data_IF_645531975137
#
_entry.id   IF_645531975137
#
_cell.length_a   1.000
_cell.length_b   1.000
_cell.length_c   1.000
_cell.angle_alpha   90.00
_cell.angle_beta   90.00
_cell.angle_gamma   90.00
#
_symmetry.space_group_name_H-M   'P 1'
#
loop_
_entity.id
_entity.type
_entity.pdbx_description
1 polymer ?
#
# COMPACT_ATOMS: atom_id res chain seq x y z
N UNK A 1 -59.21 -48.89 -73.97
CA UNK A 1 -59.30 -49.73 -72.89
C UNK A 1 -58.02 -48.99 -71.68
N UNK A 2 -58.61 -48.46 -69.96
CA UNK A 2 -58.21 -47.89 -69.42
C UNK A 2 -57.81 -48.74 -68.37
N UNK A 3 -56.47 -49.34 -68.03
CA UNK A 3 -55.64 -50.16 -67.18
C UNK A 3 -55.99 -49.11 -65.52
N UNK A 4 -56.42 -49.37 -64.47
CA UNK A 4 -56.05 -49.11 -63.57
C UNK A 4 -55.09 -49.99 -62.90
N UNK A 5 -54.01 -49.81 -62.62
CA UNK A 5 -53.05 -50.42 -61.54
C UNK A 5 -52.89 -49.67 -60.52
N UNK A 6 -53.10 -50.49 -59.23
CA UNK A 6 -53.45 -50.00 -57.72
C UNK A 6 -52.24 -50.89 -57.28
N UNK A 7 -51.34 -49.61 -57.54
CA UNK A 7 -49.87 -49.96 -56.66
C UNK A 7 -49.98 -49.85 -55.17
N UNK A 8 -50.36 -51.11 -54.32
CA UNK A 8 -49.78 -51.27 -53.23
C UNK A 8 -48.66 -51.12 -52.68
N UNK A 9 -48.43 -49.72 -51.56
CA UNK A 9 -46.86 -49.79 -51.20
C UNK A 9 -46.68 -50.87 -49.83
N UNK A 10 -45.30 -51.18 -50.14
CA UNK A 10 -44.92 -52.19 -49.64
C UNK A 10 -44.66 -52.11 -47.92
N UNK A 11 -44.52 -53.09 -47.38
CA UNK A 11 -44.62 -52.53 -45.42
C UNK A 11 -43.56 -51.84 -45.21
N UNK A 12 -43.71 -50.91 -44.27
CA UNK A 12 -42.90 -50.25 -43.55
C UNK A 12 -41.55 -50.87 -43.39
N UNK A 13 -40.18 -49.89 -43.66
CA UNK A 13 -38.82 -50.96 -43.86
C UNK A 13 -37.68 -49.49 -42.99
N UNK A 14 -38.41 -48.27 -43.43
CA UNK A 14 -37.53 -47.49 -43.28
C UNK A 14 -37.92 -46.25 -42.52
N UNK A 15 -37.76 -45.50 -41.73
CA UNK A 15 -38.01 -43.87 -41.42
C UNK A 15 -37.26 -42.64 -42.19
N UNK A 16 -38.06 -41.80 -42.93
CA UNK A 16 -36.73 -40.42 -43.50
C UNK A 16 -37.39 -39.29 -43.04
N UNK A 17 -36.52 -38.49 -42.68
CA UNK A 17 -36.79 -37.30 -42.23
C UNK A 17 -37.04 -36.49 -43.76
N UNK A 18 -39.04 -35.57 -43.50
CA UNK A 18 -39.78 -35.52 -44.58
C UNK A 18 -39.46 -33.49 -44.31
N UNK A 19 -39.13 -33.28 -42.90
CA UNK A 19 -39.13 -31.61 -42.26
C UNK A 19 -37.67 -32.14 -41.41
N UNK A 20 -36.35 -31.52 -41.64
CA UNK A 20 -35.76 -31.30 -40.98
C UNK A 20 -36.01 -30.53 -39.67
N UNK A 21 -35.72 -31.17 -38.83
CA UNK A 21 -35.12 -29.70 -37.20
C UNK A 21 -34.42 -28.70 -37.78
N UNK A 22 -34.46 -27.86 -36.69
CA UNK A 22 -34.44 -26.06 -37.16
C UNK A 22 -32.78 -26.60 -37.14
N UNK A 23 -31.77 -25.91 -38.05
CA UNK A 23 -30.08 -25.78 -38.18
C UNK A 23 -29.57 -24.97 -37.31
N UNK A 24 -29.89 -24.25 -36.13
CA UNK A 24 -29.78 -24.07 -34.95
C UNK A 24 -30.83 -23.86 -34.07
N UNK A 25 -30.38 -24.16 -32.85
CA UNK A 25 -31.67 -24.00 -31.37
C UNK A 25 -30.89 -23.18 -30.67
N UNK A 26 -31.92 -23.24 -29.30
CA UNK A 26 -31.17 -22.65 -27.95
C UNK A 26 -30.75 -23.49 -27.07
N UNK A 27 -30.13 -23.91 -25.68
CA UNK A 27 -30.23 -25.01 -24.92
C UNK A 27 -31.80 -25.07 -23.96
N UNK A 28 -32.64 -25.96 -24.32
CA UNK A 28 -33.61 -25.69 -23.56
C UNK A 28 -34.81 -25.08 -24.16
N UNK A 29 -34.84 -24.48 -25.26
CA UNK A 29 -36.30 -23.86 -25.90
C UNK A 29 -36.35 -25.29 -27.11
N UNK A 30 -37.54 -24.71 -27.35
CA UNK A 30 -38.50 -26.03 -28.21
C UNK A 30 -37.66 -26.11 -29.96
N UNK A 31 -37.25 -26.26 -30.49
CA UNK A 31 -37.03 -26.27 -31.78
C UNK A 31 -37.62 -25.34 -32.83
N UNK A 32 -37.14 -24.40 -33.62
CA UNK A 32 -38.12 -23.47 -33.96
C UNK A 32 -39.00 -24.42 -35.23
N UNK A 33 -38.02 -24.85 -35.67
CA UNK A 33 -38.64 -25.83 -36.63
C UNK A 33 -38.81 -27.36 -36.43
N UNK A 34 -40.22 -27.96 -36.30
CA UNK A 34 -40.21 -29.28 -35.34
C UNK A 34 -39.78 -30.37 -36.34
N UNK A 35 -39.27 -31.57 -36.57
CA UNK A 35 -39.19 -32.50 -37.70
C UNK A 35 -40.62 -33.27 -38.05
N UNK A 36 -40.62 -33.85 -38.77
CA UNK A 36 -41.89 -34.73 -39.32
C UNK A 36 -40.71 -35.75 -39.90
N UNK A 37 -40.84 -37.28 -39.67
CA UNK A 37 -40.78 -38.60 -39.86
C UNK A 37 -42.03 -39.25 -41.10
N UNK A 38 -41.50 -39.87 -42.10
CA UNK A 38 -42.44 -39.88 -42.73
C UNK A 38 -41.73 -41.72 -42.75
N UNK A 39 -42.89 -42.92 -42.47
CA UNK A 39 -42.83 -43.92 -42.51
C UNK A 39 -42.25 -44.42 -44.44
N UNK A 40 -41.41 -45.42 -44.37
CA UNK A 40 -41.69 -45.65 -46.01
C UNK A 40 -40.90 -47.06 -46.00
N UNK A 41 -41.37 -47.80 -47.23
CA UNK A 41 -41.22 -49.34 -47.74
C UNK A 41 -39.56 -49.07 -48.25
N UNK A 42 -38.71 -50.46 -48.44
CA UNK A 42 -37.69 -50.55 -48.95
C UNK A 42 -37.54 -49.71 -49.80
N UNK A 43 -38.11 -49.66 -51.12
CA UNK A 43 -38.61 -48.21 -52.08
C UNK A 43 -38.55 -47.06 -51.76
N UNK A 44 -38.58 -46.58 -50.60
CA UNK A 44 -38.72 -45.10 -50.15
C UNK A 44 -39.89 -44.59 -50.62
N UNK A 45 -41.18 -45.78 -50.91
CA UNK A 45 -42.48 -45.15 -51.05
C UNK A 45 -43.01 -44.66 -49.26
N UNK A 46 -43.77 -43.87 -49.41
CA UNK A 46 -44.36 -43.45 -48.03
C UNK A 46 -45.60 -44.59 -47.90
N UNK A 47 -45.54 -45.27 -46.40
CA UNK A 47 -46.27 -45.90 -46.24
C UNK A 47 -47.10 -45.59 -45.05
N UNK A 48 -48.94 -45.53 -45.46
CA UNK A 48 -49.78 -45.38 -44.71
C UNK A 48 -50.13 -46.09 -43.56
N UNK A 49 -49.63 -45.81 -42.48
CA UNK A 49 -49.24 -46.31 -41.58
C UNK A 49 -49.76 -46.01 -39.67
N UNK A 50 -50.87 -45.48 -39.08
CA UNK A 50 -51.05 -45.02 -38.09
C UNK A 50 -50.58 -45.41 -36.93
N UNK A 51 -50.11 -45.11 -35.64
CA UNK A 51 -49.72 -45.33 -34.43
C UNK A 51 -48.78 -46.26 -34.06
N UNK A 52 -47.79 -46.05 -34.77
CA UNK A 52 -46.31 -46.42 -34.49
C UNK A 52 -45.78 -45.48 -34.01
N UNK A 53 -45.04 -45.86 -33.21
CA UNK A 53 -44.14 -44.82 -32.63
C UNK A 53 -43.11 -44.32 -32.76
N UNK A 54 -42.83 -43.06 -33.09
CA UNK A 54 -41.20 -42.20 -33.42
C UNK A 54 -40.86 -41.93 -32.15
N UNK A 55 -39.40 -41.96 -31.90
CA UNK A 55 -38.64 -42.16 -30.94
C UNK A 55 -37.36 -41.02 -31.09
N UNK A 56 -37.46 -39.83 -30.90
CA UNK A 56 -35.69 -38.68 -30.92
C UNK A 56 -34.88 -39.05 -30.16
N UNK A 57 -33.80 -39.90 -30.56
CA UNK A 57 -32.65 -39.48 -29.20
C UNK A 57 -31.33 -38.38 -29.81
N UNK A 58 -30.57 -38.18 -29.02
CA UNK A 58 -29.72 -37.24 -29.48
C UNK A 58 -28.18 -38.61 -29.97
N UNK A 59 -28.13 -38.66 -31.39
CA UNK A 59 -27.46 -39.03 -32.06
C UNK A 59 -25.78 -38.96 -31.75
N UNK A 60 -25.09 -37.61 -32.41
CA UNK A 60 -23.86 -37.06 -31.60
C UNK A 60 -23.99 -35.89 -31.19
N UNK A 61 -23.10 -35.42 -30.57
CA UNK A 61 -22.77 -34.03 -29.77
C UNK A 61 -22.08 -34.10 -28.19
N UNK A 62 -21.99 -33.18 -27.90
CA UNK A 62 -21.23 -32.98 -26.40
C UNK A 62 -22.11 -33.53 -25.30
N UNK A 63 -22.95 -33.87 -25.26
CA UNK A 63 -23.57 -34.33 -24.31
C UNK A 63 -24.98 -33.16 -24.48
N UNK A 64 -26.37 -34.29 -24.28
CA UNK A 64 -27.24 -33.23 -24.27
C UNK A 64 -28.69 -34.14 -24.23
N UNK A 65 -29.56 -33.80 -23.83
CA UNK A 65 -31.22 -34.58 -23.74
C UNK A 65 -32.53 -33.67 -24.02
N UNK A 66 -33.12 -34.97 -24.51
CA UNK A 66 -34.38 -34.37 -25.59
C UNK A 66 -35.83 -34.37 -24.80
N UNK A 67 -36.44 -33.04 -24.20
CA UNK A 67 -37.90 -33.33 -23.91
C UNK A 67 -39.01 -33.28 -25.02
N UNK A 68 -39.87 -33.54 -24.71
CA UNK A 68 -41.20 -34.18 -26.12
C UNK A 68 -40.45 -34.63 -27.33
N UNK A 69 -39.67 -36.32 -27.26
CA UNK A 69 -38.77 -36.89 -27.86
C UNK A 69 -39.57 -38.09 -28.95
N UNK A 70 -40.66 -37.95 -28.50
CA UNK A 70 -41.54 -38.96 -28.47
C UNK A 70 -43.02 -38.78 -29.84
N UNK A 71 -43.25 -39.14 -30.59
CA UNK A 71 -44.88 -38.88 -31.07
C UNK A 71 -45.19 -39.69 -32.26
N UNK A 72 -46.99 -40.02 -32.52
CA UNK A 72 -47.30 -41.30 -32.95
C UNK A 72 -47.32 -41.36 -34.48
N UNK A 73 -47.34 -42.11 -35.77
CA UNK A 73 -47.31 -41.45 -37.01
C UNK A 73 -49.49 -41.16 -37.20
N UNK A 74 -49.26 -40.69 -37.87
CA UNK A 74 -50.79 -40.34 -38.41
C UNK A 74 -51.32 -41.56 -39.56
N UNK A 75 -52.42 -41.45 -40.29
CA UNK A 75 -53.31 -42.23 -40.89
C UNK A 75 -52.56 -42.11 -42.62
N UNK A 76 -51.32 -41.34 -42.33
CA UNK A 76 -50.20 -40.86 -43.44
C UNK A 76 -49.20 -41.58 -43.45
N UNK A 77 -49.24 -42.37 -42.50
CA UNK A 77 -47.68 -42.94 -42.03
C UNK A 77 -46.38 -41.64 -41.53
N UNK A 78 -47.07 -40.35 -41.49
CA UNK A 78 -46.15 -39.17 -41.05
C UNK A 78 -46.44 -38.84 -39.73
N UNK A 79 -44.89 -39.00 -38.64
CA UNK A 79 -44.73 -38.80 -37.16
C UNK A 79 -44.78 -37.11 -36.87
N UNK A 80 -45.63 -36.30 -36.72
CA UNK A 80 -44.84 -34.55 -36.99
C UNK A 80 -45.06 -34.63 -34.94
N UNK A 81 -43.62 -33.70 -34.70
CA UNK A 81 -43.05 -33.83 -33.38
C UNK A 81 -43.82 -32.98 -33.26
N UNK A 82 -43.83 -32.05 -31.69
CA UNK A 82 -44.49 -30.81 -31.30
C UNK A 82 -43.62 -30.46 -29.99
N UNK A 83 -43.08 -29.48 -29.76
CA UNK A 83 -42.48 -29.24 -28.66
C UNK A 83 -41.12 -30.22 -28.49
N UNK A 84 -40.62 -30.76 -29.55
CA UNK A 84 -39.32 -31.28 -29.54
C UNK A 84 -38.33 -30.08 -29.35
N UNK A 85 -37.52 -30.44 -27.63
CA UNK A 85 -36.75 -29.10 -27.05
C UNK A 85 -34.89 -29.93 -26.80
N UNK A 86 -34.08 -30.00 -27.49
CA UNK A 86 -32.90 -30.24 -27.46
C UNK A 86 -32.01 -29.35 -25.73
N UNK A 87 -31.66 -29.74 -24.86
CA UNK A 87 -31.11 -29.25 -24.11
C UNK A 87 -29.60 -29.63 -23.74
N UNK A 88 -28.56 -29.07 -23.65
CA UNK A 88 -27.22 -29.49 -23.76
C UNK A 88 -25.90 -27.81 -23.96
N UNK A 89 -24.95 -28.98 -23.62
CA UNK A 89 -23.69 -28.01 -23.78
C UNK A 89 -24.33 -27.12 -25.29
N UNK A 90 -23.58 -25.97 -25.56
CA UNK A 90 -23.19 -25.61 -27.01
C UNK A 90 -22.33 -26.06 -27.49
N UNK A 91 -22.73 -26.48 -29.17
CA UNK A 91 -21.82 -27.07 -29.76
C UNK A 91 -23.14 -27.76 -31.27
N UNK A 92 -22.32 -28.60 -32.28
CA UNK A 92 -23.10 -29.62 -33.20
C UNK A 92 -23.56 -30.53 -32.44
N UNK A 93 -25.07 -30.87 -32.81
CA UNK A 93 -25.68 -32.19 -32.71
C UNK A 93 -26.47 -32.87 -33.99
N UNK A 94 -26.70 -33.72 -33.86
CA UNK A 94 -27.59 -35.13 -34.72
C UNK A 94 -28.84 -35.28 -34.37
N UNK A 95 -29.85 -35.10 -34.21
CA UNK A 95 -30.86 -36.83 -33.72
C UNK A 95 -30.79 -37.89 -34.46
N UNK A 96 -31.30 -38.46 -34.16
CA UNK A 96 -31.40 -39.73 -34.52
C UNK A 96 -32.67 -40.71 -34.39
N UNK A 97 -33.76 -40.49 -35.29
CA UNK A 97 -34.96 -41.09 -35.05
C UNK A 97 -35.61 -42.48 -35.23
N UNK A 98 -35.96 -43.16 -34.03
CA UNK A 98 -35.98 -44.42 -34.12
C UNK A 98 -37.37 -45.08 -33.95
N UNK A 99 -37.90 -46.32 -34.62
CA UNK A 99 -38.76 -46.90 -34.30
C UNK A 99 -38.76 -48.30 -34.38
N UNK A 100 -38.83 -49.23 -33.34
CA UNK A 100 -38.97 -50.83 -33.38
C UNK A 100 -38.84 -51.12 -34.92
N UNK A 101 -38.11 -52.52 -35.48
CA UNK A 101 -37.90 -52.65 -36.63
C UNK A 101 -37.79 -51.97 -37.60
N UNK A 102 -37.29 -50.68 -37.71
CA UNK A 102 -37.59 -50.08 -38.61
C UNK A 102 -35.55 -49.51 -39.08
N UNK A 103 -35.30 -49.12 -40.70
CA UNK A 103 -34.15 -48.32 -40.08
C UNK A 103 -34.65 -47.06 -39.75
N UNK A 104 -33.76 -46.65 -38.95
CA UNK A 104 -33.36 -44.39 -38.50
C UNK A 104 -32.94 -43.95 -39.59
N UNK A 105 -33.61 -42.90 -39.18
CA UNK A 105 -33.08 -41.51 -39.97
C UNK A 105 -32.41 -40.58 -38.81
N UNK A 106 -31.57 -40.00 -39.69
CA UNK A 106 -30.31 -39.00 -38.64
C UNK A 106 -30.51 -37.97 -39.27
N UNK A 107 -30.99 -36.30 -38.72
CA UNK A 107 -30.70 -35.07 -38.85
C UNK A 107 -29.72 -34.76 -39.51
N UNK A 108 -29.86 -33.81 -40.54
CA UNK A 108 -28.72 -32.70 -40.84
C UNK A 108 -28.41 -31.97 -38.89
N UNK A 109 -27.27 -31.60 -39.25
CA UNK A 109 -26.64 -30.95 -37.98
C UNK A 109 -27.43 -29.50 -37.44
N UNK A 110 -27.59 -29.51 -35.88
CA UNK A 110 -28.30 -28.42 -35.43
C UNK A 110 -26.97 -28.12 -34.25
N UNK A 111 -26.58 -26.52 -34.88
CA UNK A 111 -26.00 -25.87 -33.75
C UNK A 111 -26.54 -24.98 -32.83
N UNK A 112 -26.50 -25.59 -31.57
CA UNK A 112 -27.00 -25.75 -30.20
C UNK A 112 -25.94 -24.43 -29.61
N UNK A 113 -27.10 -23.02 -29.53
CA UNK A 113 -26.27 -21.84 -28.51
C UNK A 113 -26.80 -22.02 -27.19
N UNK A 114 -26.04 -21.16 -26.57
CA UNK A 114 -26.99 -21.32 -25.20
C UNK A 114 -28.34 -21.15 -24.91
N UNK A 115 -28.96 -21.15 -23.90
CA UNK A 115 -30.41 -21.12 -23.43
C UNK A 115 -30.18 -19.87 -22.85
N UNK A 116 -31.57 -19.49 -22.42
CA UNK A 116 -31.56 -17.78 -21.51
C UNK A 116 -31.38 -18.45 -20.30
N UNK A 117 -30.56 -16.95 -19.83
CA UNK A 117 -29.99 -17.00 -18.89
C UNK A 117 -30.53 -17.35 -17.43
N UNK A 118 -30.11 -18.22 -16.48
CA UNK A 118 -30.76 -18.55 -15.17
C UNK A 118 -29.97 -18.13 -14.18
N UNK A 119 -28.55 -17.97 -14.29
CA UNK A 119 -27.70 -17.35 -12.84
C UNK A 119 -26.51 -16.67 -13.17
N UNK A 120 -26.28 -15.76 -12.27
CA UNK A 120 -25.16 -15.13 -12.45
C UNK A 120 -23.95 -15.77 -11.95
N UNK A 121 -22.72 -15.78 -12.01
CA UNK A 121 -21.39 -16.04 -11.33
C UNK A 121 -20.30 -15.33 -11.80
N UNK A 122 -19.56 -15.18 -10.73
CA UNK A 122 -17.85 -14.46 -10.68
C UNK A 122 -16.93 -15.53 -11.62
N UNK A 123 -16.72 -14.67 -12.93
CA UNK A 123 -15.71 -15.46 -13.86
C UNK A 123 -14.31 -14.84 -13.72
N UNK A 124 -13.99 -13.28 -12.87
CA UNK A 124 -13.13 -12.79 -12.50
C UNK A 124 -13.41 -12.29 -11.22
N UNK A 125 -12.50 -12.93 -10.29
CA UNK A 125 -13.33 -12.54 -8.97
C UNK A 125 -12.36 -11.46 -8.73
N UNK A 126 -12.46 -10.49 -7.12
CA UNK A 126 -12.08 -9.04 -6.79
C UNK A 126 -10.83 -9.82 -6.38
N UNK A 127 -9.77 -9.36 -6.65
CA UNK A 127 -8.29 -9.12 -6.01
C UNK A 127 -8.42 -7.85 -4.89
N UNK A 128 -7.20 -8.33 -3.88
CA UNK A 128 -6.84 -7.37 -3.24
C UNK A 128 -6.38 -5.93 -3.74
N UNK A 129 -6.65 -4.64 -3.22
CA UNK A 129 -6.40 -3.46 -3.72
C UNK A 129 -6.30 -2.40 -2.95
N UNK A 130 -5.49 -0.94 -2.85
CA UNK A 130 -5.34 -0.40 -1.63
C UNK A 130 -6.91 0.88 -1.92
N UNK A 131 -6.86 0.79 -0.56
CA UNK A 131 -8.50 1.93 -0.66
C UNK A 131 -8.44 3.01 -1.63
N UNK A 132 -9.36 3.05 -2.28
CA UNK A 132 -10.10 3.72 -3.38
C UNK A 132 -9.66 3.70 -4.61
N UNK A 133 -8.42 2.92 -4.54
CA UNK A 133 -7.68 2.22 -5.86
C UNK A 133 -8.46 1.27 -6.92
N UNK A 134 -8.65 1.40 -8.10
CA UNK A 134 -9.35 0.43 -8.77
C UNK A 134 -8.60 -0.60 -8.73
N UNK A 135 -9.60 -1.69 -8.50
CA UNK A 135 -9.55 -3.47 -8.36
C UNK A 135 -9.21 -4.08 -9.66
N UNK A 136 -7.92 -4.22 -9.52
CA UNK A 136 -7.21 -4.86 -10.61
C UNK A 136 -6.78 -6.23 -10.77
N UNK A 137 -6.91 -7.44 -11.90
CA UNK A 137 -7.64 -7.34 -12.91
C UNK A 137 -9.19 -6.69 -12.52
N UNK A 138 -9.56 -6.53 -14.10
CA UNK A 138 -11.21 -6.01 -13.55
C UNK A 138 -12.07 -7.36 -13.74
N UNK A 139 -12.88 -6.98 -12.66
CA UNK A 139 -14.00 -7.98 -12.19
C UNK A 139 -14.98 -8.50 -12.97
N UNK A 140 -15.44 -9.86 -13.21
CA UNK A 140 -16.23 -10.01 -14.38
C UNK A 140 -17.10 -10.99 -13.83
N UNK A 141 -18.24 -10.83 -14.33
CA UNK A 141 -19.55 -11.51 -13.93
C UNK A 141 -20.31 -12.21 -14.91
N UNK A 142 -20.74 -13.52 -15.22
CA UNK A 142 -20.92 -13.98 -16.23
C UNK A 142 -22.38 -14.68 -16.41
N UNK A 143 -23.30 -14.25 -16.89
CA UNK A 143 -24.95 -14.86 -17.01
C UNK A 143 -24.60 -16.43 -17.48
N UNK A 144 -25.08 -16.79 -16.83
CA UNK A 144 -25.14 -18.82 -17.61
C UNK A 144 -26.66 -19.18 -17.79
N UNK A 145 -26.82 -19.75 -18.72
CA UNK A 145 -28.08 -21.30 -18.91
C UNK A 145 -28.22 -22.12 -17.83
N UNK A 146 -29.22 -22.73 -17.93
CA UNK A 146 -29.43 -24.12 -16.65
C UNK A 146 -28.16 -25.07 -17.14
N UNK A 147 -27.97 -24.98 -18.15
CA UNK A 147 -26.51 -26.14 -18.23
C UNK A 147 -25.22 -25.72 -18.45
N UNK A 148 -25.49 -24.36 -17.73
CA UNK A 148 -23.90 -23.82 -17.18
C UNK A 148 -23.64 -23.01 -18.51
N UNK A 149 -24.03 -22.68 -19.56
CA UNK A 149 -22.99 -22.00 -20.89
C UNK A 149 -23.12 -20.48 -20.51
N UNK A 150 -22.15 -19.88 -21.14
CA UNK A 150 -22.43 -18.20 -20.92
C UNK A 150 -24.27 -18.21 -21.71
N UNK A 151 -24.81 -17.61 -21.37
CA UNK A 151 -25.88 -16.85 -22.28
C UNK A 151 -25.51 -15.50 -22.97
N UNK A 152 -24.84 -15.92 -23.89
CA UNK A 152 -24.15 -14.40 -24.69
C UNK A 152 -25.49 -13.81 -25.29
N UNK A 153 -26.93 -14.03 -25.25
CA UNK A 153 -28.15 -13.19 -26.02
C UNK A 153 -28.08 -12.43 -24.21
N UNK A 154 -27.83 -12.72 -23.33
CA UNK A 154 -28.01 -11.85 -22.00
C UNK A 154 -27.41 -10.15 -22.32
N UNK A 155 -27.97 -9.48 -22.16
CA UNK A 155 -27.51 -7.74 -22.42
C UNK A 155 -27.89 -6.91 -21.05
N UNK A 156 -28.32 -7.49 -20.33
CA UNK A 156 -28.93 -7.30 -19.27
C UNK A 156 -27.89 -6.61 -17.88
N UNK A 157 -28.49 -5.52 -17.47
CA UNK A 157 -27.64 -4.52 -16.36
C UNK A 157 -27.26 -5.85 -15.22
N UNK A 158 -25.72 -5.71 -14.59
CA UNK A 158 -25.68 -6.25 -13.14
C UNK A 158 -25.06 -5.46 -12.40
N UNK A 159 -25.46 -5.49 -11.29
CA UNK A 159 -25.37 -4.60 -10.12
C UNK A 159 -24.49 -5.37 -9.09
N UNK A 160 -23.20 -4.99 -8.82
CA UNK A 160 -22.71 -5.13 -7.40
C UNK A 160 -22.99 -4.26 -6.09
N UNK A 161 -23.01 -5.10 -4.97
CA UNK A 161 -22.64 -4.69 -3.74
C UNK A 161 -21.80 -5.54 -2.28
N UNK A 162 -22.03 -4.66 -1.58
CA UNK A 162 -21.20 -5.39 -0.86
C UNK A 162 -21.65 -6.59 0.04
N UNK A 163 -21.30 -7.57 -0.21
CA UNK A 163 -21.64 -8.74 1.28
C UNK A 163 -20.76 -8.71 2.66
N UNK A 164 -19.79 -8.67 2.59
CA UNK A 164 -19.09 -8.82 3.94
C UNK A 164 -18.39 -7.65 3.98
N UNK A 165 -19.16 -6.31 4.86
CA UNK A 165 -17.77 -4.72 4.86
C UNK A 165 -17.61 -4.59 6.71
N UNK A 166 -16.12 -5.41 6.54
CA UNK A 166 -15.74 -5.51 7.55
C UNK A 166 -15.15 -3.79 8.37
N UNK A 167 -15.02 -3.02 7.66
CA UNK A 167 -14.76 -1.54 8.03
C UNK A 167 -15.51 -0.14 7.52
N UNK A 168 -16.97 -1.02 7.47
CA UNK A 168 -17.84 0.49 6.85
C UNK A 168 -17.33 0.73 5.11
N UNK A 169 -17.04 0.09 4.46
CA UNK A 169 -16.41 0.85 2.96
C UNK A 169 -18.10 1.27 2.17
N UNK A 170 -17.42 1.95 1.13
CA UNK A 170 -18.40 2.43 0.27
C UNK A 170 -17.58 1.89 -1.24
N UNK A 171 -18.57 1.31 -1.79
CA UNK A 171 -18.22 0.64 -3.38
C UNK A 171 -18.32 1.39 -3.93
N UNK A 172 -17.91 1.67 -4.81
CA UNK A 172 -17.63 2.52 -6.19
C UNK A 172 -17.98 1.88 -7.63
N UNK A 173 -18.25 1.90 -8.77
CA UNK A 173 -18.66 1.69 -10.00
C UNK A 173 -18.83 0.04 -10.09
N UNK A 174 -20.52 0.29 -9.28
CA UNK A 174 -21.35 -1.04 -9.22
C UNK A 174 -21.84 -1.33 -10.09
N UNK A 175 -22.23 -0.65 -11.20
CA UNK A 175 -22.95 -0.79 -12.71
C UNK A 175 -21.81 -1.40 -13.55
N UNK A 176 -22.56 -2.61 -14.20
CA UNK A 176 -22.24 -2.89 -15.66
C UNK A 176 -23.31 -3.64 -16.56
N UNK A 177 -23.64 -3.25 -17.63
CA UNK A 177 -24.14 -3.86 -18.70
C UNK A 177 -23.50 -5.26 -19.48
N UNK A 178 -24.02 -6.36 -19.33
CA UNK A 178 -23.42 -7.73 -19.86
C UNK A 178 -22.96 -7.19 -21.38
N UNK A 179 -22.18 -7.51 -22.01
CA UNK A 179 -22.17 -7.65 -23.28
C UNK A 179 -21.27 -9.14 -23.55
N UNK A 180 -21.95 -9.98 -24.97
CA UNK A 180 -21.71 -11.46 -24.79
C UNK A 180 -21.77 -12.32 -23.70
N UNK A 181 -23.04 -11.79 -22.60
CA UNK A 181 -23.34 -12.23 -20.98
C UNK A 181 -22.54 -12.17 -20.42
N UNK A 182 -21.08 -11.41 -20.45
CA UNK A 182 -20.31 -10.68 -19.56
C UNK A 182 -20.25 -9.33 -19.12
N UNK A 183 -20.51 -8.86 -17.77
CA UNK A 183 -20.67 -7.75 -17.34
C UNK A 183 -18.92 -7.32 -16.75
N UNK A 184 -18.35 -6.62 -17.23
CA UNK A 184 -16.97 -6.38 -16.64
C UNK A 184 -16.90 -5.28 -16.22
N UNK A 185 -16.38 -4.62 -14.84
CA UNK A 185 -16.47 -3.67 -14.01
C UNK A 185 -14.79 -3.26 -13.83
N UNK A 186 -14.78 -1.97 -14.47
CA UNK A 186 -13.07 -1.46 -15.03
C UNK A 186 -12.90 -0.68 -14.15
N UNK A 187 -13.68 -0.22 -12.95
CA UNK A 187 -13.72 1.33 -12.11
C UNK A 187 -14.19 0.71 -10.45
N UNK A 188 -14.23 -0.64 -10.43
CA UNK A 188 -14.45 -0.83 -9.04
C UNK A 188 -13.39 -0.50 -8.09
N UNK A 189 -13.99 0.02 -6.92
CA UNK A 189 -13.36 0.34 -6.02
C UNK A 189 -13.63 0.51 -4.34
N UNK A 190 -13.00 0.61 -3.21
CA UNK A 190 -13.63 0.47 -2.19
C UNK A 190 -12.71 1.83 -1.20
N UNK A 191 -13.32 2.56 -0.42
CA UNK A 191 -13.12 4.05 -0.03
C UNK A 191 -12.30 3.13 1.55
N UNK A 192 -12.65 1.77 2.08
CA UNK A 192 -11.67 1.83 3.58
C UNK A 192 -11.07 0.52 3.77
N UNK A 193 -10.15 0.52 4.35
CA UNK A 193 -9.20 -0.32 4.21
C UNK A 193 -9.64 -1.44 5.33
N UNK A 194 -9.77 -2.77 4.74
CA UNK A 194 -10.24 -4.17 5.87
C UNK A 194 -10.00 -5.20 5.09
N UNK A 195 -10.13 -6.50 5.81
CA UNK A 195 -9.83 -7.84 5.70
C UNK A 195 -10.78 -8.64 5.71
N UNK A 196 -11.15 -9.35 4.26
CA UNK A 196 -11.70 -10.29 4.11
C UNK A 196 -13.69 -9.40 3.70
N UNK A 197 -13.53 -8.85 2.42
CA UNK A 197 -14.20 -7.71 1.94
C UNK A 197 -14.71 -9.21 1.01
N UNK A 198 -16.33 -9.09 0.85
CA UNK A 198 -16.77 -9.85 -0.13
C UNK A 198 -17.87 -9.15 -1.40
N UNK A 199 -18.03 -9.24 -2.30
CA UNK A 199 -19.09 -8.74 -3.58
C UNK A 199 -20.04 -9.66 -3.36
N UNK A 200 -21.72 -9.27 -3.59
CA UNK A 200 -22.67 -9.42 -3.95
C UNK A 200 -22.82 -9.37 -5.58
N UNK A 201 -23.15 -10.05 -6.40
CA UNK A 201 -23.87 -9.66 -7.52
C UNK A 201 -25.41 -9.87 -7.75
N UNK A 202 -26.03 -8.64 -8.54
CA UNK A 202 -27.53 -9.53 -8.29
C UNK A 202 -27.58 -8.71 -10.23
N UNK A 203 -28.72 -9.42 -10.69
CA UNK A 203 -29.04 -8.96 -11.98
C UNK A 203 -30.82 -9.54 -12.01
N UNK A 204 -31.63 -8.88 -12.51
CA UNK A 204 -32.85 -8.88 -12.30
C UNK A 204 -33.79 -10.88 -13.22
N UNK A 205 -34.12 -11.35 -12.31
CA UNK A 205 -34.82 -12.77 -12.80
C UNK A 205 -33.54 -14.02 -12.53
N UNK A 206 -32.35 -13.01 -12.38
CA UNK A 206 -31.07 -14.37 -12.11
C UNK A 206 -31.00 -14.78 -10.28
N UNK A 207 -30.40 -15.49 -10.43
CA UNK A 207 -29.93 -16.30 -8.83
C UNK A 207 -28.78 -15.23 -8.40
N UNK A 208 -28.44 -14.74 -7.01
CA UNK A 208 -27.60 -14.23 -6.84
C UNK A 208 -26.13 -14.79 -6.92
N UNK A 209 -24.91 -14.35 -7.08
CA UNK A 209 -23.57 -14.99 -6.64
C UNK A 209 -22.91 -13.83 -5.40
N UNK A 210 -22.16 -14.30 -4.80
CA UNK A 210 -21.09 -14.17 -3.62
C UNK A 210 -19.57 -14.42 -4.45
N UNK A 211 -18.59 -12.97 -4.39
CA UNK A 211 -17.39 -13.42 -4.77
C UNK A 211 -16.46 -14.18 -3.81
N UNK A 212 -15.42 -14.26 -3.99
CA UNK A 212 -14.46 -15.16 -2.96
C UNK A 212 -14.20 -13.52 -1.75
N UNK A 213 -13.19 -14.41 -0.78
CA UNK A 213 -12.82 -13.19 0.27
C UNK A 213 -11.94 -12.46 -0.55
N UNK A 214 -11.43 -11.24 -0.67
CA UNK A 214 -10.66 -9.81 -0.60
C UNK A 214 -10.11 -8.93 0.63
N UNK A 215 -9.11 -8.40 0.48
CA UNK A 215 -8.30 -7.44 1.07
C UNK A 215 -8.43 -6.13 0.55
N UNK A 216 -9.23 -4.61 1.58
CA UNK A 216 -8.43 -3.16 1.02
C UNK A 216 -7.48 -3.21 2.05
N UNK A 217 -6.67 -2.54 1.12
CA UNK A 217 -5.07 -2.02 2.21
C UNK A 217 -5.12 -0.66 2.30
N UNK A 218 -4.61 -0.28 3.67
CA UNK A 218 -4.06 1.11 3.35
C UNK A 218 -3.30 1.67 2.09
N UNK A 219 -3.63 3.17 1.55
CA UNK A 219 -3.03 3.19 0.92
C UNK A 219 -1.23 3.21 1.32
N UNK A 220 -0.25 3.38 -0.02
CA UNK A 220 0.98 3.36 0.20
C UNK A 220 1.78 4.37 0.56
N UNK A 221 2.59 4.79 1.84
CA UNK A 221 3.36 5.40 2.20
C UNK A 221 4.09 5.90 1.16
N UNK A 222 4.42 7.31 0.76
CA UNK A 222 5.01 7.77 0.22
C UNK A 222 6.22 9.24 0.91
N UNK A 223 5.76 9.22 1.79
CA UNK A 223 7.42 10.62 2.33
C UNK A 223 6.99 10.26 3.80
N UNK A 224 7.91 11.00 4.83
CA UNK A 224 7.46 11.07 6.00
C UNK A 224 7.80 13.02 6.16
N UNK A 225 7.03 13.24 7.55
CA UNK A 225 6.78 14.56 8.07
C UNK A 225 6.95 15.20 9.55
N UNK A 226 7.73 15.86 9.46
CA UNK A 226 8.10 16.53 11.17
C UNK A 226 6.62 17.14 11.32
N UNK A 227 5.24 16.81 12.39
CA UNK A 227 4.12 16.59 12.95
C UNK A 227 4.43 17.30 14.05
N UNK A 228 5.60 16.86 15.14
CA UNK A 228 5.97 17.60 16.49
C UNK A 228 7.26 18.09 15.97
N UNK A 229 7.86 19.17 16.14
CA UNK A 229 8.71 19.56 15.52
C UNK A 229 10.17 19.55 16.61
N UNK A 230 11.20 19.99 16.62
CA UNK A 230 12.37 20.34 17.87
C UNK A 230 12.42 21.42 17.73
N UNK A 231 12.20 21.94 19.19
CA UNK A 231 12.54 22.61 19.46
C UNK A 231 14.05 23.22 20.20
N UNK A 232 14.20 24.99 20.44
CA UNK A 232 15.66 25.02 20.85
C UNK A 232 15.49 24.60 22.92
N UNK A 233 16.28 23.90 22.72
CA UNK A 233 17.05 23.37 24.78
C UNK A 233 18.21 23.73 24.47
N UNK A 234 18.56 23.56 25.95
CA UNK A 234 20.18 23.66 26.39
C UNK A 234 20.84 22.04 26.02
N UNK A 235 22.54 22.38 25.77
CA UNK A 235 23.08 21.06 25.57
C UNK A 235 23.32 20.50 26.40
N UNK A 236 22.94 19.03 25.80
CA UNK A 236 22.76 18.35 26.91
C UNK A 236 21.49 17.68 26.95
N UNK A 237 20.34 18.87 27.25
CA UNK A 237 18.92 18.25 27.52
C UNK A 237 17.87 17.85 26.56
N UNK A 238 17.03 16.99 27.14
CA UNK A 238 16.18 16.66 26.25
C UNK A 238 15.50 17.33 25.04
N UNK A 239 15.31 17.42 24.18
CA UNK A 239 14.76 18.40 23.28
C UNK A 239 13.04 17.77 23.34
N UNK A 240 12.17 19.20 23.78
CA UNK A 240 10.97 19.04 24.45
C UNK A 240 10.45 20.35 23.97
N UNK A 241 8.85 20.22 23.82
CA UNK A 241 8.20 18.50 23.47
C UNK A 241 8.86 17.46 22.86
N UNK A 242 8.23 16.41 22.80
CA UNK A 242 9.15 15.07 22.00
C UNK A 242 9.02 15.31 20.98
N UNK A 243 9.50 14.98 19.94
CA UNK A 243 9.73 14.79 17.88
C UNK A 243 8.80 13.95 17.78
N UNK A 244 8.03 14.32 16.63
CA UNK A 244 6.88 13.45 16.07
C UNK A 244 7.31 13.58 14.79
N UNK A 245 7.53 11.77 14.40
CA UNK A 245 7.44 11.85 12.46
C UNK A 245 6.31 11.12 11.85
N UNK A 246 5.74 11.90 11.25
CA UNK A 246 4.47 10.73 10.48
C UNK A 246 4.49 10.38 9.42
N UNK A 247 4.41 9.47 9.11
CA UNK A 247 4.35 8.83 7.08
C UNK A 247 2.95 9.19 6.50
N UNK A 248 3.58 9.72 5.46
CA UNK A 248 1.76 9.91 4.87
C UNK A 248 1.90 9.58 3.45
N UNK A 249 0.68 9.18 2.92
CA UNK A 249 0.20 9.10 1.75
C UNK A 249 0.72 10.43 0.66
N UNK A 250 0.61 9.56 -0.48
CA UNK A 250 0.56 10.79 -1.76
C UNK A 250 -0.65 11.54 -1.71
N UNK A 251 -1.75 11.38 -0.87
CA UNK A 251 -2.61 12.77 -0.95
C UNK A 251 -2.47 13.46 0.52
N UNK A 252 -1.33 13.23 1.21
CA UNK A 252 -1.26 13.72 2.73
C UNK A 252 -2.02 13.25 3.71
N UNK A 253 -2.46 11.78 3.80
CA UNK A 253 -3.13 11.43 4.67
C UNK A 253 -1.99 10.50 5.87
N UNK A 254 -2.33 10.46 6.72
CA UNK A 254 -1.59 9.15 7.64
C UNK A 254 -1.20 7.85 7.02
N UNK A 255 -0.09 7.11 6.77
CA UNK A 255 0.05 5.90 6.20
C UNK A 255 -0.37 4.76 7.19
N UNK A 256 -1.40 5.19 8.29
CA UNK A 256 -1.51 4.06 9.67
C UNK A 256 -1.02 2.63 9.16
N UNK A 257 -1.17 2.14 8.01
CA UNK A 257 -0.48 0.71 7.91
C UNK A 257 1.20 0.39 7.62
N UNK A 258 1.83 1.34 7.85
CA UNK A 258 3.70 1.79 7.79
C UNK A 258 3.76 1.32 9.04
N UNK A 259 4.49 0.12 9.58
CA UNK A 259 5.05 0.04 10.59
C UNK A 259 6.43 0.01 10.90
N UNK A 260 7.25 0.46 9.25
CA UNK A 260 8.72 0.48 9.47
C UNK A 260 9.55 1.50 10.30
N UNK A 261 10.47 1.16 10.45
CA UNK A 261 11.55 2.15 11.10
C UNK A 261 11.90 3.64 10.65
N UNK A 262 11.63 4.93 11.53
CA UNK A 262 12.14 6.24 11.06
C UNK A 262 12.84 6.45 11.81
N UNK A 263 14.66 6.89 11.07
CA UNK A 263 15.27 7.58 11.63
C UNK A 263 15.82 8.70 11.45
N UNK A 264 16.11 9.40 12.58
CA UNK A 264 16.78 10.72 12.24
C UNK A 264 17.66 10.80 12.78
N UNK A 265 18.42 12.14 11.77
CA UNK A 265 20.37 12.63 12.07
C UNK A 265 19.95 14.09 12.50
N UNK A 266 21.08 14.56 12.37
CA UNK A 266 21.39 16.03 12.58
C UNK A 266 21.33 16.15 11.00
N UNK A 267 20.76 17.68 10.47
CA UNK A 267 20.64 17.77 8.91
C UNK A 267 21.82 18.84 8.66
N UNK A 268 21.29 20.00 9.46
CA UNK A 268 22.61 21.37 9.63
C UNK A 268 22.78 20.86 10.82
N UNK A 269 24.45 20.80 10.92
CA UNK A 269 25.23 20.86 12.47
C UNK A 269 26.26 22.22 12.45
N UNK A 270 25.72 23.22 12.82
CA UNK A 270 26.72 24.08 12.70
C UNK A 270 27.78 24.31 13.74
N UNK A 271 27.29 24.11 14.97
CA UNK A 271 27.94 23.75 16.21
C UNK A 271 28.49 22.77 16.32
N UNK A 272 28.84 21.72 15.17
CA UNK A 272 29.47 20.38 15.45
C UNK A 272 29.28 19.60 16.58
N UNK A 273 27.82 19.94 17.01
CA UNK A 273 27.57 18.50 17.81
C UNK A 273 26.73 17.01 17.40
N UNK A 274 26.54 16.07 18.37
CA UNK A 274 26.35 14.86 18.58
C UNK A 274 24.91 14.71 18.73
N UNK A 275 24.06 13.96 18.18
CA UNK A 275 22.74 13.95 18.30
C UNK A 275 22.54 12.83 18.79
N UNK A 276 22.24 12.23 20.33
CA UNK A 276 22.13 11.03 21.31
C UNK A 276 20.60 10.98 21.58
N UNK A 277 20.21 9.72 22.44
CA UNK A 277 18.79 9.18 22.31
C UNK A 277 18.42 8.23 21.90
N UNK A 278 17.17 7.97 21.56
CA UNK A 278 16.79 7.16 20.70
C UNK A 278 16.73 7.53 19.33
N UNK A 279 17.55 7.39 18.83
CA UNK A 279 17.43 7.65 16.86
C UNK A 279 17.05 7.21 16.19
N UNK A 280 16.47 6.08 16.17
CA UNK A 280 15.44 4.85 15.38
C UNK A 280 14.27 4.53 16.12
N UNK A 281 13.08 4.79 15.69
CA UNK A 281 12.03 4.29 16.41
C UNK A 281 11.20 3.44 15.36
N UNK A 282 10.31 2.65 15.27
CA UNK A 282 9.17 2.19 14.72
C UNK A 282 8.13 2.99 14.64
N UNK A 283 7.30 2.96 13.55
CA UNK A 283 6.21 3.63 13.31
C UNK A 283 5.05 2.75 14.18
N UNK A 284 4.33 3.40 14.99
CA UNK A 284 3.33 2.99 15.35
C UNK A 284 1.89 3.64 14.89
N UNK A 285 0.64 3.00 14.31
CA UNK A 285 0.19 3.72 13.30
C UNK A 285 0.37 4.91 12.18
N UNK A 286 1.58 4.76 11.60
CA UNK A 286 2.22 5.68 10.68
C UNK A 286 3.09 6.69 11.36
N UNK A 287 3.27 6.91 13.03
CA UNK A 287 3.75 8.15 13.65
C UNK A 287 5.07 7.17 14.34
N UNK A 288 6.34 8.07 14.53
CA UNK A 288 7.27 7.63 15.74
C UNK A 288 7.32 8.73 16.56
N UNK A 289 7.76 8.22 17.40
CA UNK A 289 8.08 9.31 18.72
C UNK A 289 9.01 9.23 19.30
N UNK A 290 10.13 10.45 18.99
CA UNK A 290 11.34 10.47 19.73
C UNK A 290 11.30 11.05 21.06
N UNK A 291 11.78 10.76 22.41
CA UNK A 291 11.34 11.06 23.69
C UNK A 291 12.33 12.01 24.33
N UNK A 292 13.85 11.65 23.52
CA UNK A 292 14.61 11.80 24.39
C UNK A 292 15.49 12.12 23.63
N UNK A 293 15.56 12.42 22.32
CA UNK A 293 16.75 13.64 21.71
C UNK A 293 17.47 14.84 22.36
N UNK A 294 18.86 14.58 22.12
CA UNK A 294 19.77 15.48 22.99
C UNK A 294 20.71 15.52 22.01
N UNK A 295 21.46 16.87 22.15
CA UNK A 295 22.49 17.29 21.34
C UNK A 295 23.34 18.31 22.62
N UNK A 296 24.86 17.57 22.25
CA UNK A 296 25.69 18.04 22.98
C UNK A 296 26.44 19.47 22.92
N UNK A 297 26.07 19.89 21.39
CA UNK A 297 27.34 21.25 21.69
C UNK A 297 26.29 22.36 21.50
N UNK A 298 26.29 23.71 21.52
CA UNK A 298 26.10 24.59 21.55
C UNK A 298 26.10 25.88 20.15
N UNK A 299 24.86 26.05 19.65
CA UNK A 299 25.07 26.50 18.20
C UNK A 299 23.61 26.64 17.47
N UNK A 300 23.45 28.09 16.85
CA UNK A 300 22.42 27.80 15.74
C UNK A 300 21.96 27.75 14.44
N UNK A 301 20.82 27.59 14.60
CA UNK A 301 20.18 26.94 13.38
C UNK A 301 20.59 25.49 13.06
N UNK A 302 20.66 24.32 13.80
CA UNK A 302 20.07 22.88 14.19
C UNK A 302 19.07 22.41 13.34
N UNK A 303 19.35 21.48 12.52
CA UNK A 303 17.85 20.76 11.82
C UNK A 303 18.24 19.68 12.20
N UNK A 304 16.38 18.91 11.76
CA UNK A 304 17.32 17.67 12.18
C UNK A 304 16.54 16.81 10.62
N UNK A 305 16.93 15.70 10.49
CA UNK A 305 17.12 14.92 8.90
C UNK A 305 16.40 13.58 9.64
N UNK A 306 14.65 13.29 8.77
CA UNK A 306 14.01 12.29 8.89
C UNK A 306 14.17 11.33 7.34
N UNK A 307 14.21 10.24 7.96
CA UNK A 307 14.36 9.30 6.68
C UNK A 307 14.00 7.78 7.04
N UNK A 308 12.84 6.83 6.15
CA UNK A 308 12.89 5.63 6.09
C UNK A 308 12.85 4.80 4.78
N UNK A 309 13.06 3.26 4.95
CA UNK A 309 13.71 3.12 3.82
C UNK A 309 12.60 3.15 2.69
N UNK A 310 12.78 3.55 1.27
CA UNK A 310 11.83 3.99 0.15
C UNK A 310 10.95 5.01 0.15
N UNK A 311 10.90 6.11 1.55
CA UNK A 311 10.33 7.15 1.24
C UNK A 311 11.09 8.51 1.11
N UNK A 312 10.32 9.26 0.91
CA UNK A 312 10.99 10.47 0.75
C UNK A 312 11.80 11.18 2.01
N UNK A 313 12.46 11.38 2.89
CA UNK A 313 13.19 12.01 3.75
C UNK A 313 12.42 13.15 3.58
N UNK A 314 12.56 14.27 5.29
CA UNK A 314 11.82 15.19 5.74
C UNK A 314 13.48 15.78 6.06
N UNK A 315 13.50 17.44 6.23
CA UNK A 315 14.05 17.96 7.35
C UNK A 315 13.13 19.19 8.01
N UNK A 316 13.75 19.46 9.58
CA UNK A 316 12.70 19.92 10.35
C UNK A 316 12.82 21.14 10.12
N UNK A 317 12.21 22.04 10.59
CA UNK A 317 12.45 23.72 11.06
C UNK A 317 13.94 23.72 12.19
N UNK A 318 14.28 25.03 11.78
CA UNK A 318 15.72 25.24 12.09
C UNK A 318 15.60 25.46 13.56
N UNK A 319 16.55 25.31 15.18
CA UNK A 319 16.14 25.33 16.64
C UNK A 319 17.85 25.38 16.53
N UNK A 320 17.55 25.85 18.16
CA UNK A 320 18.85 26.24 18.45
C UNK A 320 19.46 25.46 19.74
N UNK A 321 20.20 24.95 19.46
CA UNK A 321 21.22 24.75 21.65
C UNK A 321 22.07 25.88 21.84
N UNK A 322 21.20 26.07 22.99
CA UNK A 322 21.75 26.87 23.73
C UNK A 322 22.89 26.29 25.00
N UNK A 323 24.45 26.83 25.35
CA UNK A 323 25.19 26.43 26.41
C UNK A 323 24.66 26.16 27.78
N UNK A 324 25.02 25.26 28.67
CA UNK A 324 24.59 24.92 29.48
C UNK A 324 25.15 25.79 30.62
N UNK A 325 24.73 25.92 31.84
CA UNK A 325 25.44 26.57 33.21
C UNK A 325 26.71 26.09 32.84
N UNK A 326 27.40 27.19 33.57
CA UNK A 326 28.93 27.20 33.77
C UNK A 326 29.06 26.04 34.24
N UNK A 327 30.59 25.10 34.31
CA UNK A 327 30.75 23.76 35.30
C UNK A 327 32.61 23.94 35.82
N UNK A 328 32.98 24.76 35.12
CA UNK A 328 34.42 24.78 34.67
C UNK A 328 34.49 26.03 34.44
N UNK A 329 36.32 26.40 34.42
CA UNK A 329 37.22 27.51 33.90
C UNK A 329 37.87 26.82 32.56
N UNK A 330 38.67 27.76 32.02
CA UNK A 330 39.64 27.10 31.45
C UNK A 330 40.55 28.23 30.53
N UNK A 331 41.91 28.24 30.61
CA UNK A 331 42.40 29.57 30.05
C UNK A 331 42.21 29.32 28.32
N UNK A 332 42.19 30.17 27.46
CA UNK A 332 41.57 30.27 25.89
C UNK A 332 42.52 31.64 25.47
N UNK A 333 42.79 32.20 25.87
CA UNK A 333 44.29 32.70 25.99
C UNK A 333 45.50 32.60 27.29
N UNK A 334 47.09 31.69 26.78
CA UNK A 334 47.86 31.73 28.20
C UNK A 334 48.39 32.91 28.79
N UNK A 335 49.27 32.83 29.71
CA UNK A 335 49.86 33.89 29.57
C UNK A 335 50.88 33.80 29.27
N UNK A 336 52.03 34.90 28.86
CA UNK A 336 53.10 34.68 27.93
C UNK A 336 54.32 35.29 29.16
N UNK A 337 55.72 34.91 28.18
CA UNK A 337 56.74 35.42 28.97
C UNK A 337 56.62 37.27 29.25
N UNK A 338 57.27 37.73 29.87
CA UNK A 338 57.36 38.99 29.92
C UNK A 338 58.24 39.88 30.76
N UNK A 339 58.76 41.14 31.35
CA UNK A 339 59.79 41.46 31.98
C UNK A 339 59.46 41.53 33.24
N UNK A 340 60.06 41.39 34.21
CA UNK A 340 59.30 41.71 35.49
C UNK A 340 58.65 43.48 35.16
N UNK A 341 57.47 43.75 36.12
CA UNK A 341 57.18 44.65 35.99
C UNK A 341 56.07 44.97 34.91
N UNK A 342 56.38 44.27 33.49
CA UNK A 342 55.69 44.37 32.33
C UNK A 342 54.73 43.51 32.46
N UNK A 343 53.70 44.38 31.31
CA UNK A 343 52.13 43.82 31.62
C UNK A 343 52.23 42.41 30.51
N UNK A 344 51.74 41.54 31.23
CA UNK A 344 51.45 40.30 30.27
C UNK A 344 51.10 40.38 29.29
N UNK A 345 51.01 40.39 27.82
CA UNK A 345 50.53 40.44 26.55
C UNK A 345 50.86 39.70 25.40
N UNK A 346 49.61 38.66 24.76
CA UNK A 346 48.07 39.61 25.11
C UNK A 346 47.52 39.11 26.22
N UNK A 347 46.53 40.10 26.97
CA UNK A 347 45.57 40.01 27.92
C UNK A 347 45.31 38.49 27.93
N UNK A 348 45.32 37.85 29.39
CA UNK A 348 44.65 36.64 29.42
C UNK A 348 43.61 36.74 29.30
N UNK A 349 42.99 35.60 28.84
CA UNK A 349 41.25 34.88 29.07
C UNK A 349 40.85 33.54 29.48
N UNK A 350 40.21 33.63 30.22
CA UNK A 350 39.38 32.61 31.22
C UNK A 350 38.02 32.83 30.61
N UNK A 351 37.76 31.52 30.22
CA UNK A 351 36.49 30.97 29.79
C UNK A 351 35.73 30.11 30.56
N UNK A 352 34.66 30.65 30.93
CA UNK A 352 33.88 29.35 31.56
C UNK A 352 32.90 28.90 30.59
N UNK A 353 33.14 27.04 31.20
CA UNK A 353 32.58 26.51 29.93
C UNK A 353 31.36 25.40 30.89
N UNK A 354 30.49 25.15 30.07
CA UNK A 354 29.55 23.88 30.53
C UNK A 354 30.21 22.95 30.89
N UNK A 355 29.75 21.54 31.13
CA UNK A 355 30.29 19.98 30.80
C UNK A 355 30.37 19.46 30.05
N UNK A 356 29.84 20.06 28.47
CA UNK A 356 30.49 19.86 27.35
C UNK A 356 31.01 20.31 26.72
N UNK A 357 32.09 21.59 27.37
CA UNK A 357 32.76 22.66 26.84
C UNK A 357 31.99 23.48 25.76
N UNK A 358 31.08 23.59 25.92
CA UNK A 358 30.63 25.23 25.36
C UNK A 358 30.49 25.91 26.52
N UNK A 359 31.19 27.15 25.69
CA UNK A 359 31.14 28.88 26.40
C UNK A 359 29.98 28.95 26.98
N UNK A 360 29.80 29.20 28.54
CA UNK A 360 28.53 29.28 28.41
C UNK A 360 28.09 31.30 29.16
N UNK A 361 27.76 31.42 27.82
CA UNK A 361 27.63 32.61 27.28
C UNK A 361 26.57 33.49 28.34
N UNK A 362 25.88 32.98 28.95
CA UNK A 362 25.05 33.73 29.92
C UNK A 362 25.66 33.71 31.38
N UNK A 363 27.00 33.67 31.62
CA UNK A 363 27.46 33.20 32.58
C UNK A 363 28.44 34.92 32.57
N UNK A 364 28.36 35.70 33.90
CA UNK A 364 29.01 36.69 34.61
C UNK A 364 29.20 36.77 35.50
N UNK A 365 29.47 35.68 36.15
CA UNK A 365 30.00 35.96 37.29
C UNK A 365 31.55 36.64 37.51
N UNK A 366 31.97 37.33 38.64
CA UNK A 366 33.75 37.21 38.99
C UNK A 366 34.65 36.13 38.70
N UNK A 367 35.82 36.29 37.84
CA UNK A 367 36.72 35.17 37.87
C UNK A 367 37.98 35.98 38.85
N UNK A 368 38.16 35.41 39.63
CA UNK A 368 39.46 35.55 40.31
C UNK A 368 40.83 34.70 39.71
N UNK A 369 41.68 35.36 40.04
CA UNK A 369 43.30 35.28 39.31
C UNK A 369 43.88 35.47 40.27
N UNK A 370 45.25 34.30 40.62
CA UNK A 370 46.13 34.23 41.33
C UNK A 370 47.04 33.36 40.82
N UNK A 371 48.60 33.71 41.37
CA UNK A 371 49.40 32.82 41.01
C UNK A 371 49.57 31.56 41.54
N UNK A 372 49.78 30.31 41.13
CA UNK A 372 49.73 29.12 41.17
C UNK A 372 50.89 28.55 41.86
N UNK A 373 51.88 28.29 41.04
CA UNK A 373 53.13 28.14 41.34
C UNK A 373 54.20 29.53 41.53
N UNK A 374 54.79 29.82 42.21
CA UNK A 374 55.57 30.91 42.83
C UNK A 374 56.91 30.57 42.00
N UNK A 375 57.29 31.32 40.35
CA UNK A 375 58.63 30.80 40.04
C UNK A 375 59.47 31.96 40.67
N UNK A 376 59.79 33.01 41.31
CA UNK A 376 60.62 33.80 41.78
C UNK A 376 62.05 33.13 42.15
N UNK A 377 63.34 33.43 41.15
CA UNK A 377 64.35 33.46 42.05
C UNK A 377 64.86 33.96 43.27
N UNK A 378 65.16 35.06 44.06
CA UNK A 378 65.38 35.41 44.73
C UNK A 378 64.35 35.38 45.97
N UNK A 379 63.16 35.94 45.59
CA UNK A 379 62.11 36.04 46.25
C UNK A 379 60.43 35.85 45.64
N UNK A 380 59.27 35.42 46.39
CA UNK A 380 58.00 35.04 45.56
C UNK A 380 57.83 36.87 45.15
N UNK A 381 57.44 36.09 43.37
CA UNK A 381 56.60 37.20 42.83
C UNK A 381 55.43 37.54 43.40
N UNK A 382 55.02 39.19 43.34
CA UNK A 382 53.73 39.77 43.26
C UNK A 382 52.61 39.88 42.34
N UNK A 383 51.97 39.20 42.06
CA UNK A 383 50.78 39.74 40.67
C UNK A 383 49.93 41.16 41.33
N UNK A 384 50.08 41.79 40.11
CA UNK A 384 49.47 43.17 39.93
C UNK A 384 48.62 43.37 38.94
N UNK A 385 47.49 44.01 38.69
CA UNK A 385 46.86 44.64 38.18
C UNK A 385 45.32 44.05 38.54
N UNK A 386 43.97 43.70 37.62
CA UNK A 386 42.95 43.47 37.75
C UNK A 386 42.98 42.07 38.10
N UNK A 387 42.96 41.88 39.47
CA UNK A 387 42.70 40.91 39.75
C UNK A 387 41.43 39.52 40.08
N UNK A 388 40.39 40.47 39.59
CA UNK A 388 39.12 39.63 39.24
C UNK A 388 38.41 40.36 38.73
N UNK A 389 37.96 39.75 37.59
CA UNK A 389 37.14 40.56 36.15
C UNK A 389 35.69 39.84 36.50
N UNK A 390 34.75 40.92 35.83
CA UNK A 390 33.49 39.57 35.43
C UNK A 390 33.42 38.88 33.97
N UNK A 391 33.25 37.90 34.09
CA UNK A 391 32.99 37.32 32.86
C UNK A 391 31.52 38.43 31.72
N UNK A 392 32.52 38.56 30.60
CA UNK A 392 31.31 39.07 29.67
C UNK A 392 31.39 37.82 28.30
N UNK A 393 29.98 37.57 28.23
CA UNK A 393 29.68 36.30 27.31
C UNK A 393 30.51 35.40 27.51
N UNK A 394 30.98 34.49 29.19
CA UNK A 394 31.11 33.62 29.59
C UNK A 394 32.68 34.01 29.52
N UNK A 395 33.36 34.66 28.80
CA UNK A 395 35.15 35.43 28.94
C UNK A 395 35.44 36.44 29.42
N UNK A 396 36.37 36.26 30.70
CA UNK A 396 37.00 37.18 31.69
C UNK A 396 38.17 37.58 31.19
N UNK A 397 38.56 38.41 30.63
CA UNK A 397 39.86 39.04 30.11
C UNK A 397 40.70 39.91 31.04
N UNK A 398 42.09 39.33 31.32
CA UNK A 398 42.08 40.24 32.55
C UNK A 398 43.55 40.54 31.76
N UNK A 399 43.97 42.20 31.21
CA UNK A 399 44.43 42.95 30.55
C UNK A 399 45.50 43.81 31.00
N UNK A 400 45.83 43.87 32.18
CA UNK A 400 47.01 44.59 32.64
C UNK A 400 47.57 43.88 34.14
N UNK A 401 47.29 42.46 33.87
CA UNK A 401 48.55 41.20 34.32
C UNK A 401 49.66 41.85 34.79
N UNK A 402 50.66 41.59 35.68
CA UNK A 402 51.79 41.96 35.86
C UNK A 402 52.64 41.62 37.27
N UNK A 403 54.24 40.74 37.10
CA UNK A 403 54.81 40.14 38.08
C UNK A 403 55.79 41.00 38.30
N UNK A 404 56.10 41.09 39.93
CA UNK A 404 57.18 41.54 39.85
C UNK A 404 58.66 41.31 40.05
N UNK A 405 58.67 40.43 40.25
CA UNK A 405 60.09 39.32 40.34
C UNK A 405 60.38 38.39 39.16
N UNK A 406 61.83 38.62 38.16
CA UNK A 406 61.96 37.79 37.01
C UNK A 406 61.81 35.95 38.05
N UNK A 407 61.79 34.84 37.46
CA UNK A 407 61.39 33.62 37.66
C UNK A 407 61.16 32.89 36.64
N UNK A 408 61.08 31.83 36.78
CA UNK A 408 60.87 30.63 35.81
C UNK A 408 59.39 29.58 36.15
N UNK A 409 58.77 29.47 34.69
CA UNK A 409 58.17 28.62 35.47
C UNK A 409 56.74 28.94 36.28
N UNK A 410 56.58 30.22 36.40
CA UNK A 410 54.95 30.37 36.80
C UNK A 410 53.80 29.99 36.05
N UNK A 411 52.81 29.96 37.38
CA UNK A 411 51.63 29.65 36.63
C UNK A 411 50.75 30.41 37.48
N UNK A 412 49.49 30.90 36.79
CA UNK A 412 47.97 31.52 37.45
C UNK A 412 47.07 30.68 37.16
N UNK A 413 46.71 30.51 38.60
CA UNK A 413 45.37 29.51 39.10
C UNK A 413 44.19 30.49 39.21
N UNK A 414 43.18 30.20 38.35
CA UNK A 414 41.83 30.71 38.41
C UNK A 414 40.45 30.32 39.47
N UNK A 415 39.78 30.82 39.82
CA UNK A 415 38.76 30.38 40.21
C UNK A 415 37.05 31.58 40.05
N UNK A 416 36.21 30.89 40.49
CA UNK A 416 34.86 31.30 40.81
C UNK A 416 33.73 30.78 41.39
N UNK A 417 33.09 31.10 42.62
CA UNK A 417 32.38 30.81 43.18
C UNK A 417 32.68 28.83 43.10
N UNK A 418 31.57 28.26 43.13
CA UNK A 418 32.06 26.29 42.95
C UNK A 418 32.05 26.02 41.62
N UNK A 419 32.53 26.89 40.30
CA UNK A 419 33.20 26.23 39.58
C UNK A 419 34.68 25.56 39.32
N UNK A 420 34.79 24.16 38.61
CA UNK A 420 36.03 23.43 38.83
C UNK A 420 37.12 24.76 38.35
N UNK A 421 38.23 25.21 39.05
CA UNK A 421 39.42 26.11 38.85
C UNK A 421 40.03 25.64 37.70
N UNK A 422 40.90 26.58 37.20
CA UNK A 422 42.01 25.88 35.92
C UNK A 422 43.62 26.94 36.31
N UNK A 423 44.51 25.80 36.22
CA UNK A 423 46.16 26.57 36.36
C UNK A 423 46.30 26.47 34.77
N UNK A 424 47.03 27.55 34.33
CA UNK A 424 47.68 28.28 32.92
C UNK A 424 48.92 27.15 33.19
N UNK A 425 49.40 27.49 31.29
CA UNK A 425 50.82 26.82 31.31
C UNK A 425 52.10 27.93 32.01
N UNK A 426 52.79 26.97 32.19
CA UNK A 426 54.32 27.52 32.68
C UNK A 426 54.57 29.02 31.76
N UNK A 427 54.95 29.75 32.32
CA UNK A 427 55.53 31.49 31.82
C UNK A 427 56.83 31.62 33.06
N UNK A 428 57.61 32.55 31.81
CA UNK A 428 58.85 32.91 32.39
C UNK A 428 58.58 34.40 32.84
N UNK A 429 58.98 35.22 33.90
CA UNK A 429 59.13 36.58 34.23
C UNK A 429 60.82 36.49 33.90
N UNK A 430 60.69 37.31 32.86
CA UNK A 430 62.46 37.95 32.57
C UNK A 430 62.92 38.95 33.30
N UNK A 431 64.25 38.96 33.41
CA UNK A 431 64.77 40.74 33.91
C UNK A 431 64.84 41.66 32.86
N UNK A 432 64.24 42.86 33.15
CA UNK A 432 64.32 44.14 32.21
C UNK A 432 65.35 44.33 32.06
N UNK A 433 66.13 44.38 30.55
CA UNK A 433 67.62 44.98 30.01
C UNK A 433 67.67 46.22 30.42
#
# INVERSE_FOLDING_TARGET
MTFTATGTTGAAAKLAITTEPSSSAQSGAPLAQQPVVQLQDANGNPVSQSGVTVTAVVASGPGGTLANASTTTTGSGAASFSGLTLSGTVGSYTLRFESTNLGPAISSAIALGAGAAATIGFTAQPSSAAAGATISPAVQVTARDAQGNTATAFAGTVTLGIGINPAGGTLSGTTSAAVNGVATFSNLSIDKPGTGYTLTADASGLAQATSDAFNITPPPATHVVFTVQPSSTTAGEAIAPAVEVTVLDAQGNTATGFSGNITVAIGTNAGGGTLSGTTSAGAANGVATFSNLRIDKAGSGYTLAASASGLTGATSNSFDITPGAATQLSFTVQPTNTAAFGTISPPVQVTASDAFGNVATTFTGQVAIAIGHNGGLLFPGTLSGSLSVAAVAGVATFADLSIDQPGSNYTLVVSAGTLAGAESAFFDITVTP
#
